data_IF_790495360011
#
_entry.id   IF_790495360011
#
_cell.length_a   1.000
_cell.length_b   1.000
_cell.length_c   1.000
_cell.angle_alpha   90.00
_cell.angle_beta   90.00
_cell.angle_gamma   90.00
#
_symmetry.space_group_name_H-M   'P 1'
#
loop_
_entity.id
_entity.type
_entity.pdbx_description
1 polymer ?
#
# COMPACT_ATOMS: atom_id res chain seq x y z
N UNK A 1 50.86 -35.51 60.25
CA UNK A 1 50.68 -34.18 59.93
C UNK A 1 49.14 -33.75 59.27
N UNK A 2 48.26 -32.77 59.85
CA UNK A 2 47.30 -32.83 59.47
C UNK A 2 46.24 -32.37 57.90
N UNK A 3 45.25 -32.85 57.48
CA UNK A 3 44.76 -32.43 56.15
C UNK A 3 43.32 -31.48 56.55
N UNK A 4 43.66 -30.55 56.03
CA UNK A 4 42.57 -29.72 55.73
C UNK A 4 41.83 -29.63 54.61
N UNK A 5 40.24 -29.67 54.83
CA UNK A 5 39.23 -29.30 53.87
C UNK A 5 38.98 -28.34 53.62
N UNK A 6 38.81 -27.74 52.41
CA UNK A 6 38.50 -26.37 52.11
C UNK A 6 36.94 -26.75 51.46
N UNK A 7 35.58 -26.60 52.19
CA UNK A 7 34.79 -26.94 51.18
C UNK A 7 34.20 -25.28 50.28
N UNK A 8 34.32 -25.28 48.96
CA UNK A 8 34.39 -24.17 48.04
C UNK A 8 32.91 -24.63 47.68
N UNK A 9 31.64 -23.62 48.12
CA UNK A 9 30.06 -23.58 47.94
C UNK A 9 30.30 -22.71 46.48
N UNK A 10 30.05 -22.87 45.67
CA UNK A 10 29.86 -22.19 43.87
C UNK A 10 28.14 -21.85 43.77
N UNK A 11 27.46 -21.16 44.48
CA UNK A 11 26.25 -20.57 44.03
C UNK A 11 26.13 -19.68 42.36
N UNK A 12 25.78 -20.88 41.66
CA UNK A 12 25.22 -20.24 40.24
C UNK A 12 23.88 -19.32 40.41
N UNK A 13 24.17 -18.41 40.28
CA UNK A 13 22.68 -17.60 39.93
C UNK A 13 22.48 -18.12 38.75
N UNK A 14 21.47 -18.22 38.37
CA UNK A 14 20.66 -18.71 36.96
C UNK A 14 19.76 -17.27 36.72
N UNK A 15 20.44 -16.57 35.52
CA UNK A 15 19.35 -15.04 35.20
C UNK A 15 18.66 -16.44 34.58
N UNK A 16 17.47 -16.25 34.55
CA UNK A 16 16.38 -16.78 33.67
C UNK A 16 15.63 -15.32 32.89
N UNK A 17 16.31 -15.45 31.94
CA UNK A 17 15.64 -14.40 30.98
C UNK A 17 14.73 -15.55 30.01
N UNK A 18 13.51 -15.26 30.85
CA UNK A 18 11.97 -15.79 29.68
C UNK A 18 12.00 -14.57 29.07
N UNK A 19 12.16 -15.11 27.59
CA UNK A 19 12.01 -14.56 26.54
C UNK A 19 10.66 -14.77 25.99
N UNK A 20 9.80 -14.14 26.75
CA UNK A 20 8.16 -13.99 26.82
C UNK A 20 7.49 -14.45 25.50
N UNK A 21 7.74 -15.67 24.60
CA UNK A 21 7.36 -16.04 23.53
C UNK A 21 5.64 -15.63 23.22
N UNK A 22 5.18 -15.21 22.47
CA UNK A 22 3.26 -15.33 22.25
C UNK A 22 3.19 -16.31 21.73
N UNK A 23 2.15 -16.94 22.61
CA UNK A 23 1.80 -18.19 22.08
C UNK A 23 0.22 -18.32 22.00
N UNK A 24 -0.46 -18.34 20.65
CA UNK A 24 -1.41 -18.14 20.07
C UNK A 24 -2.17 -19.30 21.00
N UNK A 25 -3.37 -19.02 21.53
CA UNK A 25 -3.85 -20.06 22.29
C UNK A 25 -5.21 -20.46 21.08
N UNK A 26 -5.08 -21.61 20.67
CA UNK A 26 -6.26 -22.39 19.71
C UNK A 26 -7.74 -22.53 20.37
N UNK A 27 -8.14 -21.61 20.92
CA UNK A 27 -9.91 -21.53 21.01
C UNK A 27 -10.14 -21.43 19.74
N UNK A 28 -11.56 -22.66 19.58
CA UNK A 28 -12.58 -22.74 18.50
C UNK A 28 -13.35 -20.92 18.59
N UNK A 29 -13.24 -20.50 17.31
CA UNK A 29 -13.87 -19.34 17.34
C UNK A 29 -15.61 -19.32 18.25
N UNK A 30 -16.01 -20.41 17.70
CA UNK A 30 -17.25 -20.46 18.47
C UNK A 30 -17.52 -20.87 19.86
N UNK A 31 -16.51 -21.39 20.48
CA UNK A 31 -15.90 -21.40 21.89
C UNK A 31 -15.74 -20.18 22.70
N UNK A 32 -14.58 -19.56 21.88
CA UNK A 32 -14.65 -18.39 21.92
C UNK A 32 -16.04 -17.21 22.24
N UNK A 33 -16.84 -17.55 21.27
CA UNK A 33 -17.52 -16.34 21.52
C UNK A 33 -18.85 -16.63 22.25
N UNK A 34 -18.93 -18.06 22.75
CA UNK A 34 -19.65 -18.63 24.00
C UNK A 34 -19.32 -18.55 25.12
N UNK A 35 -17.60 -18.41 25.12
CA UNK A 35 -17.43 -17.77 26.46
C UNK A 35 -17.43 -16.05 26.55
N UNK A 36 -17.20 -15.46 25.72
CA UNK A 36 -17.66 -13.92 25.88
C UNK A 36 -19.31 -13.65 26.08
N UNK A 37 -20.19 -14.89 25.56
CA UNK A 37 -21.05 -14.97 25.89
C UNK A 37 -21.13 -15.10 27.73
N UNK A 38 -21.10 -16.12 28.33
CA UNK A 38 -20.88 -16.32 29.39
C UNK A 38 -19.88 -15.29 30.41
N UNK A 39 -19.08 -15.11 29.50
CA UNK A 39 -18.29 -13.66 30.92
C UNK A 39 -18.87 -12.29 30.74
N UNK A 40 -19.53 -11.75 30.25
CA UNK A 40 -19.79 -10.40 29.68
C UNK A 40 -18.98 -9.77 29.27
N UNK A 41 -17.86 -9.93 28.42
CA UNK A 41 -17.15 -9.57 27.70
C UNK A 41 -17.17 -9.34 26.35
N UNK A 42 -16.27 -8.55 25.85
CA UNK A 42 -16.23 -8.82 24.21
C UNK A 42 -15.20 -9.89 23.66
N UNK A 43 -15.19 -10.45 22.34
CA UNK A 43 -14.73 -10.90 22.04
C UNK A 43 -13.54 -10.18 20.90
N UNK A 44 -12.48 -10.14 21.13
CA UNK A 44 -11.20 -9.88 20.36
C UNK A 44 -10.49 -11.09 19.44
N UNK A 45 -10.61 -10.93 18.52
CA UNK A 45 -10.20 -12.18 17.30
C UNK A 45 -8.75 -10.95 16.70
N UNK A 46 -8.05 -12.03 16.99
CA UNK A 46 -6.43 -11.64 15.82
C UNK A 46 -6.37 -12.47 14.45
N UNK A 47 -7.11 -11.76 12.97
CA UNK A 47 -6.77 -12.42 11.94
C UNK A 47 -4.83 -12.44 11.72
N UNK A 48 -4.39 -13.51 10.93
CA UNK A 48 -2.76 -13.22 11.17
C UNK A 48 -2.48 -14.38 9.40
N UNK A 49 -1.54 -14.30 8.97
CA UNK A 49 -0.45 -15.20 8.41
C UNK A 49 0.82 -15.53 9.16
N UNK A 50 1.30 -16.66 8.94
CA UNK A 50 2.51 -16.87 9.11
C UNK A 50 3.53 -16.26 8.37
N UNK A 51 3.49 -16.36 7.56
CA UNK A 51 4.73 -15.80 6.14
C UNK A 51 3.95 -14.13 6.23
N UNK A 52 3.41 -13.62 6.97
CA UNK A 52 3.26 -12.14 7.79
C UNK A 52 3.76 -11.18 8.53
N UNK A 53 4.80 -10.31 7.86
CA UNK A 53 5.76 -9.66 8.74
C UNK A 53 5.43 -8.46 9.75
N UNK A 54 4.74 -7.97 9.47
CA UNK A 54 3.60 -7.64 10.08
C UNK A 54 2.79 -7.85 11.43
N UNK A 55 2.48 -8.98 10.96
CA UNK A 55 2.29 -9.87 12.09
C UNK A 55 2.72 -10.34 13.24
N UNK A 56 4.05 -10.90 12.73
CA UNK A 56 4.99 -11.51 13.45
C UNK A 56 5.63 -10.18 13.83
N UNK A 57 5.68 -8.79 13.62
CA UNK A 57 6.06 -8.20 14.68
C UNK A 57 5.19 -8.02 15.74
N UNK A 58 3.82 -7.44 15.17
CA UNK A 58 2.95 -7.75 16.15
C UNK A 58 2.90 -8.58 17.74
N UNK A 59 3.28 -9.93 16.90
CA UNK A 59 3.32 -10.97 17.91
C UNK A 59 4.42 -11.03 18.88
N UNK A 60 5.76 -10.31 18.19
CA UNK A 60 7.03 -10.30 19.22
C UNK A 60 7.53 -9.06 19.55
N UNK A 61 6.63 -7.76 19.33
CA UNK A 61 6.79 -6.61 20.51
C UNK A 61 5.48 -6.16 21.45
N UNK A 62 4.73 -6.77 21.00
CA UNK A 62 3.31 -6.37 21.25
C UNK A 62 2.65 -7.17 22.67
N UNK A 63 2.43 -8.35 21.74
CA UNK A 63 1.18 -9.53 22.52
C UNK A 63 2.32 -10.38 23.09
N UNK A 64 3.44 -10.43 23.26
CA UNK A 64 4.41 -10.73 24.10
C UNK A 64 4.72 -9.94 25.15
N UNK A 65 4.01 -8.56 25.46
CA UNK A 65 4.33 -7.54 26.75
C UNK A 65 3.10 -8.15 27.66
N UNK A 66 4.05 -7.95 28.76
CA UNK A 66 2.89 -8.65 29.96
C UNK A 66 1.56 -7.48 30.00
N UNK A 67 1.68 -6.58 29.71
CA UNK A 67 0.54 -5.50 30.37
C UNK A 67 -0.27 -5.19 29.27
N UNK A 68 0.15 -5.96 27.71
CA UNK A 68 -1.03 -5.86 26.84
C UNK A 68 -1.42 -7.38 27.00
N UNK A 69 -0.92 -8.13 27.09
CA UNK A 69 -1.60 -9.72 27.20
C UNK A 69 -2.50 -9.78 28.90
N UNK A 70 -2.24 -9.07 30.00
CA UNK A 70 -2.74 -8.56 31.05
C UNK A 70 -4.09 -7.75 30.75
N UNK A 71 -3.96 -6.73 30.00
CA UNK A 71 -5.69 -6.00 29.48
C UNK A 71 -6.53 -6.55 28.95
N UNK A 72 -5.93 -7.55 27.53
CA UNK A 72 -6.47 -8.42 26.98
C UNK A 72 -7.17 -9.47 27.71
N UNK A 73 -6.20 -10.10 28.84
CA UNK A 73 -7.26 -11.57 29.11
C UNK A 73 -8.06 -10.57 30.40
N UNK A 74 -7.79 -9.10 30.74
CA UNK A 74 -9.00 -9.07 32.19
C UNK A 74 -9.98 -8.44 31.11
N UNK A 75 -10.06 -7.48 30.22
CA UNK A 75 -11.10 -7.20 29.34
C UNK A 75 -12.04 -7.78 28.37
N UNK A 76 -11.45 -8.88 27.85
CA UNK A 76 -11.53 -9.60 26.46
C UNK A 76 -11.77 -11.18 26.31
N UNK A 77 -12.46 -11.53 25.78
CA UNK A 77 -12.12 -13.23 25.46
C UNK A 77 -11.05 -12.98 24.07
N UNK A 78 -10.00 -13.67 24.13
CA UNK A 78 -9.33 -13.23 22.84
C UNK A 78 -9.64 -14.64 22.44
N UNK A 79 -9.18 -14.60 21.25
CA UNK A 79 -9.08 -15.78 19.62
C UNK A 79 -8.09 -14.99 18.76
N UNK A 80 -7.46 -16.44 18.41
CA UNK A 80 -6.53 -15.72 16.82
C UNK A 80 -6.12 -16.95 16.02
N UNK A 81 -6.45 -16.64 15.01
CA UNK A 81 -6.77 -17.18 13.55
C UNK A 81 -6.20 -16.92 12.41
N UNK A 82 -5.34 -18.09 12.04
CA UNK A 82 -4.85 -17.72 10.75
C UNK A 82 -5.29 -17.73 9.65
N UNK A 83 -5.25 -17.22 8.97
CA UNK A 83 -6.28 -16.94 7.54
C UNK A 83 -6.35 -17.80 6.57
N UNK A 84 -5.51 -18.55 6.54
CA UNK A 84 -4.58 -19.75 5.90
C UNK A 84 -6.25 -21.52 6.65
N UNK A 85 -6.20 -21.32 7.48
CA UNK A 85 -6.55 -22.19 8.04
C UNK A 85 -8.68 -22.01 8.12
N UNK A 86 -9.53 -22.91 7.96
CA UNK A 86 -10.87 -22.74 7.43
C UNK A 86 -11.40 -21.67 8.57
N UNK A 87 -11.94 -21.98 9.80
CA UNK A 87 -12.06 -20.82 10.66
C UNK A 87 -11.31 -19.48 10.22
N UNK A 88 -10.37 -19.22 9.90
CA UNK A 88 -9.83 -17.88 9.80
C UNK A 88 -10.15 -17.40 8.06
N UNK A 89 -10.23 -18.35 7.63
CA UNK A 89 -10.84 -17.60 5.88
C UNK A 89 -12.14 -17.38 6.15
N UNK A 90 -12.90 -18.39 7.14
CA UNK A 90 -14.00 -18.01 6.73
C UNK A 90 -14.74 -16.43 7.84
N UNK A 91 -13.43 -15.85 8.93
CA UNK A 91 -13.97 -15.05 9.24
C UNK A 91 -13.17 -13.94 8.70
N UNK A 92 -11.99 -14.06 7.96
CA UNK A 92 -11.75 -12.89 7.45
C UNK A 92 -12.44 -12.20 5.66
N UNK A 93 -13.75 -13.57 5.07
CA UNK A 93 -14.49 -13.51 4.34
C UNK A 93 -15.92 -12.87 4.73
N UNK A 94 -15.94 -13.10 6.44
CA UNK A 94 -17.48 -13.23 6.87
C UNK A 94 -17.39 -11.12 7.19
N UNK A 95 -16.09 -10.61 7.60
CA UNK A 95 -15.95 -9.48 8.40
C UNK A 95 -15.04 -8.55 7.04
N UNK A 96 -15.02 -9.01 5.24
CA UNK A 96 -14.38 -8.66 4.52
C UNK A 96 -12.88 -7.95 4.61
N UNK A 97 -12.03 -8.56 5.28
CA UNK A 97 -10.80 -8.21 5.76
C UNK A 97 -9.78 -8.31 5.10
N UNK A 98 -8.86 -7.17 4.39
CA UNK A 98 -7.94 -7.42 3.22
C UNK A 98 -6.82 -7.15 3.51
N UNK A 99 -6.17 -6.93 5.20
CA UNK A 99 -5.31 -6.30 5.61
C UNK A 99 -4.86 -7.22 6.52
N UNK A 100 -3.74 -7.66 6.53
CA UNK A 100 -2.85 -7.97 7.63
C UNK A 100 -1.74 -7.55 8.70
N UNK A 101 -1.69 -7.53 9.86
CA UNK A 101 -2.84 -7.90 10.98
C UNK A 101 -4.09 -7.72 11.03
N UNK A 102 -5.19 -8.24 11.33
CA UNK A 102 -6.69 -7.59 11.71
C UNK A 102 -7.13 -8.37 12.80
N UNK A 103 -7.47 -6.78 13.54
CA UNK A 103 -7.83 -7.26 15.34
C UNK A 103 -9.92 -6.55 14.96
N UNK A 104 -10.57 -7.64 15.46
CA UNK A 104 -12.20 -7.12 15.57
C UNK A 104 -12.43 -7.38 16.90
N UNK A 105 -13.59 -6.78 17.18
CA UNK A 105 -13.76 -6.56 18.47
C UNK A 105 -15.89 -6.65 17.88
N UNK A 106 -15.81 -8.07 18.91
CA UNK A 106 -17.13 -8.29 18.82
C UNK A 106 -18.06 -8.33 20.45
N UNK A 107 -19.47 -7.96 19.80
CA UNK A 107 -20.03 -7.92 21.19
C UNK A 107 -20.67 -9.64 21.47
N UNK A 108 -21.32 -9.74 22.16
CA UNK A 108 -22.02 -10.71 22.77
C UNK A 108 -23.18 -11.76 21.64
N UNK A 109 -23.63 -10.67 20.57
CA UNK A 109 -24.17 -10.81 19.79
C UNK A 109 -22.96 -11.20 18.19
N UNK A 110 -22.13 -11.18 18.70
CA UNK A 110 -20.88 -11.38 17.19
C UNK A 110 -21.47 -9.65 16.53
N UNK A 111 -21.79 -8.68 17.09
CA UNK A 111 -21.90 -7.13 16.51
C UNK A 111 -20.43 -7.02 16.23
N UNK A 112 -20.09 -6.10 14.86
CA UNK A 112 -18.79 -5.49 14.73
C UNK A 112 -18.62 -4.28 15.61
N UNK A 113 -17.81 -4.05 17.09
CA UNK A 113 -18.07 -3.13 17.67
C UNK A 113 -16.91 -2.03 17.66
N UNK A 114 -15.83 -2.76 16.93
CA UNK A 114 -14.52 -2.35 16.66
C UNK A 114 -13.90 -2.99 16.04
N UNK A 115 -12.57 -1.88 15.36
CA UNK A 115 -12.00 -2.81 14.25
C UNK A 115 -10.01 -1.97 14.39
N UNK A 116 -9.50 -2.40 14.18
CA UNK A 116 -8.17 -2.51 13.65
C UNK A 116 -7.31 -3.05 12.38
N UNK A 117 -6.39 -2.59 11.91
CA UNK A 117 -6.02 -2.86 10.86
C UNK A 117 -4.22 -2.66 11.01
N UNK A 118 -3.42 -3.78 10.48
CA UNK A 118 -1.88 -3.00 10.28
C UNK A 118 -1.31 -3.39 11.62
N UNK A 119 -0.25 -2.78 11.64
CA UNK A 119 1.06 -2.91 13.19
C UNK A 119 0.71 -1.95 13.74
N UNK A 120 0.92 -1.41 15.29
CA UNK A 120 0.96 -0.23 15.91
C UNK A 120 2.07 -0.67 16.95
N UNK A 121 2.68 0.08 17.75
CA UNK A 121 3.20 0.71 18.42
C UNK A 121 2.46 0.16 20.07
N UNK A 122 2.72 -0.71 21.16
CA UNK A 122 2.38 -0.79 22.24
C UNK A 122 1.55 0.28 23.22
N UNK A 123 2.37 1.55 23.00
CA UNK A 123 1.12 2.43 23.44
C UNK A 123 -0.03 2.87 22.83
N UNK A 124 -0.02 3.00 21.40
CA UNK A 124 -1.18 3.09 20.35
C UNK A 124 -2.31 1.42 20.84
N UNK A 125 -1.66 0.74 21.23
CA UNK A 125 -2.40 -0.65 20.89
C UNK A 125 -3.36 -0.52 21.89
N UNK A 126 -2.75 -0.50 23.10
CA UNK A 126 -3.17 -0.35 24.55
C UNK A 126 -4.56 1.06 24.31
N UNK A 127 -4.09 2.47 24.16
CA UNK A 127 -4.86 3.20 23.71
C UNK A 127 -6.04 2.68 22.41
N UNK A 128 -6.22 2.30 21.45
CA UNK A 128 -7.24 1.38 20.75
C UNK A 128 -7.97 0.64 21.49
N UNK A 129 -7.31 -0.63 22.36
CA UNK A 129 -8.08 -1.53 23.31
C UNK A 129 -8.93 -0.61 24.45
N UNK A 130 -8.30 0.25 24.88
CA UNK A 130 -9.78 1.17 25.94
C UNK A 130 -10.44 1.99 24.80
N UNK A 131 -10.31 3.01 23.67
CA UNK A 131 -11.34 2.47 22.57
C UNK A 131 -12.00 1.35 22.74
N UNK A 132 -12.12 0.40 22.13
CA UNK A 132 -12.86 -0.59 21.75
C UNK A 132 -14.24 -0.97 23.04
N UNK A 133 -13.17 -0.63 24.42
CA UNK A 133 -13.90 -1.09 25.52
C UNK A 133 -14.94 0.37 25.75
N UNK A 134 -14.82 1.93 25.17
CA UNK A 134 -15.55 2.71 25.32
C UNK A 134 -16.87 2.54 24.60
N UNK A 135 -18.36 2.48 24.98
CA UNK A 135 -19.84 2.96 23.80
C UNK A 135 -19.93 3.65 23.06
N UNK A 136 -19.16 5.03 23.59
CA UNK A 136 -19.13 6.04 22.85
C UNK A 136 -18.56 5.72 21.60
N UNK A 137 -17.01 5.07 21.53
CA UNK A 137 -16.14 5.00 19.92
C UNK A 137 -16.71 3.86 20.03
N UNK A 138 -17.51 2.78 19.83
CA UNK A 138 -17.96 1.90 18.95
C UNK A 138 -18.62 2.29 17.91
N UNK A 139 -18.50 1.64 16.78
CA UNK A 139 -19.05 1.44 15.73
C UNK A 139 -20.78 1.68 15.47
N UNK A 140 -21.29 1.06 15.93
CA UNK A 140 -23.05 1.01 16.15
C UNK A 140 -23.30 2.20 16.75
N UNK A 141 -22.57 2.82 18.04
CA UNK A 141 -22.92 3.93 18.83
C UNK A 141 -22.85 5.29 17.64
N UNK A 142 -21.27 5.20 16.94
CA UNK A 142 -20.76 6.47 15.96
C UNK A 142 -21.99 6.76 14.82
N UNK A 143 -22.05 5.41 14.11
CA UNK A 143 -23.50 5.05 13.46
C UNK A 143 -24.36 5.87 13.35
N UNK A 144 -24.93 5.17 14.49
CA UNK A 144 -26.44 5.84 14.81
C UNK A 144 -26.35 7.10 15.42
N UNK A 145 -25.07 7.41 15.87
CA UNK A 145 -24.87 9.17 16.05
C UNK A 145 -24.92 10.23 14.62
N UNK A 146 -24.32 9.26 14.11
CA UNK A 146 -23.91 10.25 12.50
C UNK A 146 -25.61 10.07 11.55
N UNK A 147 -26.42 8.95 11.57
CA UNK A 147 -27.53 8.88 10.95
C UNK A 147 -28.61 9.21 11.51
N UNK A 148 -28.65 9.55 12.55
CA UNK A 148 -29.79 10.33 13.60
C UNK A 148 -29.69 11.90 12.56
N UNK A 149 -28.54 12.11 12.51
CA UNK A 149 -28.02 13.80 11.68
C UNK A 149 -26.88 14.02 10.47
N UNK A 150 -27.42 13.21 9.23
CA UNK A 150 -26.52 13.24 8.80
C UNK A 150 -25.73 14.07 7.83
N UNK A 151 -25.89 15.22 8.43
CA UNK A 151 -25.46 16.41 7.59
C UNK A 151 -24.37 16.93 8.73
N UNK A 152 -24.24 16.69 9.93
CA UNK A 152 -23.09 17.01 10.81
C UNK A 152 -21.95 16.41 10.45
N UNK A 153 -20.57 17.02 9.95
CA UNK A 153 -19.33 17.09 10.25
C UNK A 153 -19.07 16.45 10.98
N UNK A 154 -19.19 16.86 12.16
CA UNK A 154 -18.26 16.15 13.51
C UNK A 154 -18.48 14.79 13.77
N UNK A 155 -20.27 14.58 13.31
CA UNK A 155 -20.42 13.46 13.75
C UNK A 155 -20.23 12.11 12.77
N UNK A 156 -20.01 12.90 11.49
CA UNK A 156 -19.76 11.73 10.43
C UNK A 156 -18.12 11.65 10.30
N UNK A 157 -16.89 12.58 11.04
CA UNK A 157 -15.93 12.65 10.86
C UNK A 157 -15.22 11.26 12.34
N UNK A 158 -16.34 11.81 13.15
CA UNK A 158 -15.63 10.45 14.46
C UNK A 158 -16.30 8.90 13.92
N UNK A 159 -17.31 9.19 13.48
CA UNK A 159 -17.43 7.79 13.04
C UNK A 159 -16.26 6.96 11.60
N UNK A 160 -16.40 8.05 10.63
CA UNK A 160 -15.25 8.20 9.49
C UNK A 160 -13.68 7.81 9.98
N UNK A 161 -13.63 8.42 11.66
CA UNK A 161 -12.24 7.85 11.64
C UNK A 161 -12.20 6.59 12.73
N UNK A 162 -13.03 6.05 12.82
CA UNK A 162 -12.73 4.90 13.77
C UNK A 162 -13.17 3.54 12.72
N UNK A 163 -14.38 3.67 11.40
CA UNK A 163 -14.13 3.14 10.53
C UNK A 163 -12.97 2.57 10.03
N UNK A 164 -12.05 4.02 9.28
CA UNK A 164 -10.57 3.76 8.81
C UNK A 164 -10.11 3.24 9.36
N UNK A 165 -9.75 2.78 10.48
CA UNK A 165 -8.61 2.20 11.40
C UNK A 165 -9.19 0.67 11.39
N UNK A 166 -9.75 -0.02 11.11
CA UNK A 166 -10.16 -1.65 10.29
C UNK A 166 -10.68 -1.69 9.27
N UNK A 167 -12.11 -0.56 8.84
CA UNK A 167 -12.47 -0.94 7.55
C UNK A 167 -11.95 -1.00 6.51
N UNK A 168 -11.89 -1.34 5.19
CA UNK A 168 -11.55 -0.95 3.61
C UNK A 168 -12.08 0.34 3.37
N UNK A 169 -11.30 1.18 2.16
CA UNK A 169 -11.61 1.98 1.64
C UNK A 169 -13.26 2.28 1.09
N UNK A 170 -13.47 1.42 0.63
CA UNK A 170 -14.74 0.97 -0.54
C UNK A 170 -15.65 0.94 0.49
N UNK A 171 -15.80 0.92 2.02
CA UNK A 171 -16.94 0.76 3.23
C UNK A 171 -16.88 2.08 4.01
N UNK A 172 -15.61 2.97 3.51
CA UNK A 172 -15.81 4.61 3.82
C UNK A 172 -16.70 5.02 3.41
N UNK A 173 -16.66 4.86 2.05
CA UNK A 173 -17.28 5.45 0.73
C UNK A 173 -18.89 5.38 0.96
N UNK A 174 -19.33 4.31 1.69
CA UNK A 174 -21.20 4.32 1.80
C UNK A 174 -22.01 5.93 2.54
N UNK A 175 -21.06 5.92 4.37
CA UNK A 175 -21.06 7.35 5.17
C UNK A 175 -21.22 7.85 4.44
N UNK A 176 -19.86 8.49 3.16
CA UNK A 176 -19.33 9.82 2.78
C UNK A 176 -20.60 10.30 1.53
N UNK A 177 -21.13 9.16 0.78
CA UNK A 177 -21.95 9.58 0.13
C UNK A 177 -23.42 10.02 0.85
N UNK A 178 -23.54 9.25 1.93
CA UNK A 178 -24.76 9.94 2.73
C UNK A 178 -24.48 11.41 3.54
N UNK A 179 -23.56 12.03 4.06
CA UNK A 179 -22.89 12.62 4.08
C UNK A 179 -23.55 13.88 3.08
N UNK A 180 -22.09 13.77 2.22
CA UNK A 180 -21.69 14.53 0.71
C UNK A 180 -23.51 14.90 0.31
N UNK A 181 -24.34 13.84 0.09
CA UNK A 181 -26.00 14.24 -0.49
C UNK A 181 -26.56 15.18 0.81
N UNK A 182 -26.05 15.63 1.90
CA UNK A 182 -26.57 16.50 2.41
C UNK A 182 -26.33 18.06 2.01
N UNK A 183 -25.44 17.86 1.26
CA UNK A 183 -24.39 19.09 1.00
C UNK A 183 -24.80 19.67 -0.07
N UNK A 184 -25.28 20.56 -0.39
CA UNK A 184 -25.11 21.71 -1.69
C UNK A 184 -23.92 21.68 -2.15
N UNK A 185 -23.72 21.90 -3.92
CA UNK A 185 -23.05 22.00 -4.85
C UNK A 185 -21.91 23.10 -4.22
N UNK A 186 -22.26 24.16 -3.95
CA UNK A 186 -21.58 24.89 -3.54
C UNK A 186 -21.10 24.84 -1.90
N UNK A 187 -21.94 23.71 -1.46
CA UNK A 187 -21.35 23.70 -0.15
C UNK A 187 -20.02 22.50 -0.26
N UNK A 188 -20.50 21.81 -1.04
CA UNK A 188 -18.42 21.22 -1.71
C UNK A 188 -18.07 21.72 -1.33
N UNK A 189 -17.53 22.94 -2.07
CA UNK A 189 -16.21 23.44 -1.99
C UNK A 189 -16.05 24.61 -0.66
N UNK A 190 -15.32 23.54 0.32
CA UNK A 190 -14.98 24.06 1.37
C UNK A 190 -13.82 23.27 1.93
N UNK A 191 -13.06 23.69 3.38
CA UNK A 191 -12.29 23.05 3.61
C UNK A 191 -12.55 21.34 4.58
N UNK A 192 -13.79 21.58 5.32
CA UNK A 192 -14.68 20.65 5.78
C UNK A 192 -14.89 19.64 4.42
N UNK A 193 -15.93 19.77 3.58
CA UNK A 193 -16.35 18.82 2.63
C UNK A 193 -15.04 18.50 1.64
N UNK A 194 -13.87 19.19 1.58
CA UNK A 194 -12.36 18.54 0.80
C UNK A 194 -12.20 17.73 1.29
N UNK A 195 -11.95 17.89 3.35
CA UNK A 195 -11.76 16.92 3.67
C UNK A 195 -12.12 15.31 3.28
N UNK A 196 -13.51 15.34 3.57
CA UNK A 196 -14.59 14.70 3.47
C UNK A 196 -14.43 13.58 2.09
N UNK A 197 -14.11 14.35 1.29
CA UNK A 197 -14.55 13.73 -0.43
C UNK A 197 -12.57 13.15 -0.32
N UNK A 198 -11.73 14.00 0.05
CA UNK A 198 -10.35 13.07 -0.10
C UNK A 198 -10.43 12.12 0.66
N UNK A 199 -10.81 12.06 1.89
CA UNK A 199 -10.93 10.55 2.42
C UNK A 199 -12.06 9.41 2.49
N UNK A 200 -12.99 9.81 2.08
CA UNK A 200 -14.18 8.42 1.67
C UNK A 200 -14.47 8.53 0.24
N UNK A 201 -14.16 9.29 -0.26
CA UNK A 201 -14.79 9.24 -1.65
C UNK A 201 -14.17 8.19 -2.44
N UNK A 202 -14.57 6.79 -3.10
CA UNK A 202 -13.46 6.07 -4.11
C UNK A 202 -13.91 5.75 -5.37
N UNK A 203 -15.19 6.21 -5.56
CA UNK A 203 -16.03 6.11 -6.85
C UNK A 203 -15.99 7.34 -7.57
N UNK A 204 -15.15 7.18 -9.18
CA UNK A 204 -15.04 7.42 -10.16
C UNK A 204 -16.19 7.86 -10.69
N UNK A 205 -17.55 7.40 -10.45
CA UNK A 205 -18.92 8.01 -11.16
C UNK A 205 -19.67 9.18 -9.94
N UNK A 206 -19.40 9.27 -9.02
CA UNK A 206 -19.65 9.89 -7.83
C UNK A 206 -20.52 11.64 -7.80
N UNK A 207 -21.10 12.10 -7.54
CA UNK A 207 -21.93 13.14 -7.84
C UNK A 207 -20.52 13.99 -7.63
N UNK A 208 -19.88 13.86 -5.81
CA UNK A 208 -18.83 14.74 -5.49
C UNK A 208 -17.41 15.11 -6.82
N UNK A 209 -17.23 13.43 -6.86
CA UNK A 209 -16.43 13.24 -7.73
C UNK A 209 -15.91 14.22 -9.07
N UNK A 210 -17.44 13.99 -9.41
CA UNK A 210 -17.66 14.88 -10.77
C UNK A 210 -17.61 16.63 -10.52
N UNK A 211 -18.54 16.91 -9.23
CA UNK A 211 -18.07 18.36 -9.10
C UNK A 211 -17.05 18.40 -8.72
N UNK A 212 -16.16 17.80 -8.66
CA UNK A 212 -14.48 17.94 -8.20
C UNK A 212 -13.48 18.27 -9.61
N UNK A 213 -13.99 17.20 -10.72
CA UNK A 213 -13.40 17.44 -11.64
C UNK A 213 -14.19 18.89 -12.68
N UNK A 214 -14.63 19.16 -12.13
CA UNK A 214 -15.30 20.07 -13.35
C UNK A 214 -15.17 21.69 -12.45
N UNK A 215 -14.86 21.91 -10.81
CA UNK A 215 -14.40 22.78 -10.20
C UNK A 215 -13.20 22.37 -9.53
N UNK A 216 -12.17 22.22 -10.50
CA UNK A 216 -10.82 21.91 -9.97
C UNK A 216 -10.13 23.33 -9.15
N UNK A 217 -10.27 24.01 -9.96
CA UNK A 217 -9.78 25.32 -9.56
C UNK A 217 -10.35 26.23 -8.07
N UNK A 218 -11.77 25.57 -7.93
CA UNK A 218 -12.47 26.28 -6.70
C UNK A 218 -12.18 25.06 -5.54
N UNK A 219 -11.67 24.09 -5.86
CA UNK A 219 -11.11 22.76 -4.76
C UNK A 219 -9.56 23.56 -4.47
N UNK A 220 -8.65 24.02 -5.53
CA UNK A 220 -7.57 23.73 -5.07
C UNK A 220 -7.83 25.51 -4.40
N UNK A 221 -8.53 26.34 -4.25
CA UNK A 221 -8.77 27.38 -3.38
C UNK A 221 -8.87 27.31 -2.30
N UNK A 222 -9.77 26.02 -1.53
CA UNK A 222 -9.48 25.31 -0.09
C UNK A 222 -8.67 24.77 0.36
N UNK A 223 -8.09 24.01 -0.63
CA UNK A 223 -6.96 22.85 -0.29
C UNK A 223 -5.53 23.01 -0.70
N UNK A 224 -5.56 22.72 -2.19
CA UNK A 224 -4.07 23.21 -3.17
C UNK A 224 -3.98 22.18 -4.10
N UNK A 225 -3.51 22.60 -5.76
CA UNK A 225 -3.60 21.93 -6.80
C UNK A 225 -3.05 20.84 -6.17
N UNK A 226 -2.49 20.33 -5.41
CA UNK A 226 -1.77 19.10 -5.20
C UNK A 226 -2.15 18.29 -4.66
N UNK A 227 -3.19 18.51 -3.74
CA UNK A 227 -4.16 17.70 -2.65
C UNK A 227 -5.25 17.55 -3.81
N UNK A 228 -5.79 18.71 -4.88
CA UNK A 228 -6.95 17.91 -5.98
C UNK A 228 -6.02 16.81 -7.11
N UNK A 229 -4.58 17.40 -7.11
CA UNK A 229 -4.18 16.28 -8.03
C UNK A 229 -4.17 14.49 -7.62
N UNK A 230 -4.26 14.74 -6.60
CA UNK A 230 -3.97 13.56 -5.56
C UNK A 230 -5.06 12.87 -5.52
N UNK A 231 -6.01 13.71 -5.23
CA UNK A 231 -7.30 12.65 -5.23
C UNK A 231 -7.73 12.57 -6.58
N UNK A 232 -7.61 13.15 -7.29
CA UNK A 232 -7.75 13.09 -8.92
C UNK A 232 -7.20 11.18 -9.08
N UNK A 233 -5.49 10.98 -8.98
CA UNK A 233 -5.09 9.99 -9.32
C UNK A 233 -5.32 9.10 -8.49
N UNK A 234 -5.59 9.24 -6.73
CA UNK A 234 -6.06 8.22 -6.46
C UNK A 234 -7.09 7.37 -6.60
N UNK A 235 -8.19 7.98 -6.82
CA UNK A 235 -9.54 7.52 -7.70
C UNK A 235 -9.30 7.00 -8.74
N UNK A 236 -8.30 6.95 -9.79
CA UNK A 236 -7.81 6.53 -11.43
C UNK A 236 -7.34 5.13 -10.50
N UNK A 237 -6.70 5.11 -9.33
CA UNK A 237 -5.84 3.83 -8.91
C UNK A 237 -6.79 3.07 -7.89
N UNK A 238 -8.10 3.65 -7.16
CA UNK A 238 -8.47 2.67 -6.71
C UNK A 238 -9.22 2.08 -7.62
N UNK A 239 -9.62 2.42 -8.82
CA UNK A 239 -10.40 1.95 -10.00
C UNK A 239 -9.63 0.93 -10.88
N UNK A 240 -8.11 1.03 -10.98
CA UNK A 240 -7.61 0.37 -11.90
C UNK A 240 -6.48 -0.76 -11.53
N UNK A 241 -6.16 -0.36 -10.20
CA UNK A 241 -5.13 -1.27 -9.14
C UNK A 241 -5.48 -2.38 -9.39
N UNK A 242 -6.28 -2.84 -8.50
CA UNK A 242 -6.84 -3.84 -8.26
C UNK A 242 -6.89 -5.05 -9.18
N UNK A 243 -7.51 -4.44 -10.61
CA UNK A 243 -7.57 -5.20 -11.67
C UNK A 243 -5.94 -5.49 -12.97
N UNK A 244 -4.72 -4.93 -12.34
CA UNK A 244 -3.43 -4.79 -12.72
C UNK A 244 -3.29 -6.23 -11.76
N UNK A 245 -3.40 -5.98 -10.86
CA UNK A 245 -2.81 -7.00 -9.37
C UNK A 245 -3.36 -8.28 -9.92
N UNK A 246 -4.47 -8.29 -9.90
CA UNK A 246 -5.05 -9.76 -10.48
C UNK A 246 -4.75 -10.46 -11.69
N UNK A 247 -4.34 -9.68 -12.57
CA UNK A 247 -4.43 -9.64 -14.18
C UNK A 247 -5.57 -9.88 -14.62
N UNK A 248 -6.91 -9.11 -14.34
CA UNK A 248 -7.72 -8.96 -15.14
C UNK A 248 -7.92 -7.68 -16.01
N UNK A 249 -7.52 -8.35 -17.68
CA UNK A 249 -6.92 -7.90 -18.56
C UNK A 249 -8.50 -7.04 -18.99
N UNK A 250 -9.76 -7.90 -19.33
CA UNK A 250 -11.23 -8.03 -19.76
C UNK A 250 -11.43 -6.43 -18.86
N UNK A 251 -11.87 -6.51 -17.65
CA UNK A 251 -12.39 -5.39 -16.87
C UNK A 251 -11.53 -4.25 -16.92
N UNK A 252 -10.00 -4.58 -17.08
CA UNK A 252 -9.04 -3.46 -17.23
C UNK A 252 -9.04 -2.17 -18.36
N UNK A 253 -8.98 -3.17 -19.71
CA UNK A 253 -9.88 -2.46 -20.41
C UNK A 253 -10.87 -1.55 -20.71
N UNK A 254 -11.93 -2.33 -20.17
CA UNK A 254 -13.10 -1.45 -19.71
C UNK A 254 -13.29 -0.25 -18.86
N UNK A 255 -12.84 -0.28 -17.56
CA UNK A 255 -12.52 0.34 -16.44
C UNK A 255 -11.43 1.79 -16.93
N UNK A 256 -10.88 1.25 -17.98
CA UNK A 256 -9.62 1.88 -18.89
C UNK A 256 -10.35 3.15 -19.41
N UNK A 257 -11.17 3.06 -19.89
CA UNK A 257 -12.00 4.08 -20.72
C UNK A 257 -12.49 4.90 -19.81
N UNK A 258 -13.32 4.64 -18.66
CA UNK A 258 -13.84 5.40 -17.81
C UNK A 258 -12.89 5.81 -17.42
N UNK A 259 -11.49 5.85 -16.74
CA UNK A 259 -10.36 6.36 -16.59
C UNK A 259 -9.97 7.71 -17.24
N UNK A 260 -9.93 7.19 -18.46
CA UNK A 260 -9.52 7.95 -19.96
C UNK A 260 -10.46 9.50 -20.12
N UNK A 261 -11.53 9.20 -19.71
CA UNK A 261 -12.87 10.16 -19.81
C UNK A 261 -12.48 11.15 -18.75
N UNK A 262 -11.95 11.74 -17.98
CA UNK A 262 -11.08 12.50 -17.06
C UNK A 262 -10.32 13.37 -18.25
N UNK A 263 -9.77 13.48 -18.80
CA UNK A 263 -8.94 14.19 -20.31
C UNK A 263 -8.03 14.73 -19.38
N UNK A 264 -6.97 14.01 -18.58
CA UNK A 264 -6.27 14.98 -17.67
C UNK A 264 -4.83 14.37 -17.89
N UNK A 265 -4.14 14.92 -18.33
CA UNK A 265 -2.62 14.54 -18.46
C UNK A 265 -1.93 13.83 -17.73
N UNK A 266 -2.16 14.26 -16.15
CA UNK A 266 -1.83 12.94 -15.33
C UNK A 266 -2.24 11.90 -14.50
N UNK A 267 -3.46 12.15 -15.05
CA UNK A 267 -4.42 10.40 -15.58
C UNK A 267 -4.40 9.70 -16.37
N UNK A 268 -4.07 10.60 -17.26
CA UNK A 268 -3.55 10.42 -19.13
C UNK A 268 -2.25 9.12 -18.90
N UNK A 269 -1.15 9.79 -18.19
CA UNK A 269 0.48 9.28 -17.27
C UNK A 269 -0.17 7.72 -16.64
N UNK A 270 -0.87 8.39 -16.12
CA UNK A 270 -1.06 7.39 -14.99
C UNK A 270 -1.49 5.76 -15.91
N UNK A 271 -2.42 6.12 -16.55
CA UNK A 271 -3.41 5.13 -17.33
C UNK A 271 -2.28 4.47 -17.86
N UNK A 272 -1.39 5.13 -18.90
CA UNK A 272 -0.26 4.72 -19.68
C UNK A 272 0.77 3.65 -18.57
N UNK A 273 1.09 4.34 -17.45
CA UNK A 273 1.88 3.67 -16.81
C UNK A 273 1.21 2.04 -16.25
N UNK A 274 0.07 1.67 -16.39
CA UNK A 274 -0.90 0.76 -16.27
C UNK A 274 -0.58 -0.03 -16.98
N UNK A 275 -0.61 0.71 -18.47
CA UNK A 275 -1.05 -0.20 -19.92
C UNK A 275 0.36 -1.07 -20.17
N UNK A 276 1.46 -0.35 -19.65
CA UNK A 276 2.90 -0.93 -19.64
C UNK A 276 3.10 -1.92 -18.54
N UNK A 277 2.73 -2.23 -17.50
CA UNK A 277 2.66 -2.41 -16.20
C UNK A 277 1.98 -3.76 -16.93
N UNK A 278 0.22 -4.19 -17.20
CA UNK A 278 0.04 -5.02 -17.37
C UNK A 278 0.82 -5.72 -18.82
N UNK A 279 1.07 -4.93 -20.09
CA UNK A 279 1.53 -5.70 -20.58
C UNK A 279 3.02 -6.42 -20.38
N UNK A 280 3.74 -5.95 -19.73
CA UNK A 280 4.66 -6.65 -19.03
C UNK A 280 4.51 -7.68 -18.76
N UNK A 281 3.85 -7.72 -17.56
CA UNK A 281 3.12 -9.08 -16.16
C UNK A 281 2.41 -10.03 -17.57
N UNK A 282 1.98 -9.99 -18.87
CA UNK A 282 0.85 -10.24 -19.40
C UNK A 282 2.11 -10.83 -20.95
N UNK A 283 3.35 -10.04 -21.28
CA UNK A 283 4.49 -10.49 -21.93
C UNK A 283 3.91 -9.85 -23.29
N UNK A 284 2.81 -9.16 -23.32
CA UNK A 284 2.39 -8.44 -24.82
C UNK A 284 3.50 -7.59 -25.18
N UNK A 285 4.51 -8.06 -25.64
CA UNK A 285 5.80 -6.63 -26.14
C UNK A 285 5.48 -6.09 -27.68
N UNK A 286 3.82 -6.23 -28.23
CA UNK A 286 3.69 -5.87 -29.93
C UNK A 286 2.68 -4.52 -29.20
N UNK A 287 2.12 -4.72 -28.24
CA UNK A 287 1.64 -3.31 -27.81
C UNK A 287 2.09 -2.72 -26.74
N UNK A 288 2.85 -3.32 -25.94
CA UNK A 288 4.06 -2.71 -25.65
C UNK A 288 4.66 -1.89 -26.16
N UNK A 289 5.81 -2.15 -26.87
CA UNK A 289 6.01 -1.21 -28.14
C UNK A 289 5.36 -0.21 -29.03
N UNK A 290 3.82 -0.57 -29.30
CA UNK A 290 3.07 0.24 -30.33
C UNK A 290 2.85 1.56 -29.27
N UNK A 291 2.08 1.58 -27.75
CA UNK A 291 1.69 2.19 -26.91
C UNK A 291 3.07 3.40 -26.51
N UNK A 292 3.89 2.86 -26.27
CA UNK A 292 5.28 3.38 -26.24
C UNK A 292 5.85 4.78 -27.22
N UNK A 293 5.87 3.97 -28.24
CA UNK A 293 6.13 4.96 -29.51
C UNK A 293 5.42 5.68 -29.39
N UNK A 294 3.78 5.53 -29.35
CA UNK A 294 2.84 6.24 -29.67
C UNK A 294 2.98 7.72 -28.40
N UNK A 295 2.95 7.41 -27.01
CA UNK A 295 2.70 8.13 -26.02
C UNK A 295 3.91 8.63 -25.07
N UNK A 296 4.99 7.75 -25.54
CA UNK A 296 6.30 8.24 -24.16
C UNK A 296 6.45 9.79 -24.18
N UNK A 297 6.65 10.38 -25.05
CA UNK A 297 7.28 11.46 -24.88
C UNK A 297 6.02 12.67 -24.79
N UNK A 298 4.58 12.30 -24.73
CA UNK A 298 3.65 13.06 -24.49
C UNK A 298 3.50 12.54 -23.04
N UNK A 299 3.57 11.65 -22.10
CA UNK A 299 2.71 11.21 -20.95
C UNK A 299 3.63 11.44 -19.91
N UNK A 300 5.13 10.98 -20.27
CA UNK A 300 6.10 10.76 -19.29
C UNK A 300 7.58 11.33 -19.95
N UNK A 301 7.79 12.67 -20.25
CA UNK A 301 8.65 12.99 -21.30
C UNK A 301 9.54 13.30 -19.72
N UNK A 302 8.92 13.94 -18.75
CA UNK A 302 10.08 14.67 -17.60
C UNK A 302 9.85 13.68 -16.04
N UNK A 303 9.72 12.13 -16.52
CA UNK A 303 9.96 11.37 -15.38
C UNK A 303 11.38 10.29 -15.61
N UNK A 304 12.27 10.82 -15.31
CA UNK A 304 13.69 9.82 -15.55
C UNK A 304 13.62 8.65 -15.04
N UNK A 305 12.95 8.33 -14.08
CA UNK A 305 12.94 7.06 -13.97
C UNK A 305 11.94 6.25 -14.91
N UNK A 306 11.32 6.78 -15.11
CA UNK A 306 9.94 5.68 -16.22
C UNK A 306 10.64 5.54 -17.17
N UNK A 307 10.97 6.42 -18.29
CA UNK A 307 11.85 6.86 -19.36
C UNK A 307 13.04 5.46 -19.43
N UNK A 308 13.72 5.52 -18.25
CA UNK A 308 14.76 4.55 -17.90
C UNK A 308 14.07 3.15 -18.19
N UNK A 309 12.99 2.94 -17.11
CA UNK A 309 12.25 1.61 -17.10
C UNK A 309 11.80 0.85 -18.33
N UNK A 310 11.48 1.93 -19.28
CA UNK A 310 10.80 2.09 -20.63
C UNK A 310 12.08 1.38 -21.54
N UNK A 311 13.29 1.60 -21.49
CA UNK A 311 13.95 1.61 -22.22
C UNK A 311 14.95 0.34 -21.71
N UNK A 312 15.04 0.03 -20.51
CA UNK A 312 15.62 -1.45 -20.36
C UNK A 312 14.40 -2.59 -20.49
N UNK A 313 13.14 -2.75 -20.52
CA UNK A 313 12.14 -3.36 -21.22
C UNK A 313 12.44 -3.33 -22.70
N UNK A 314 13.04 -2.11 -23.44
CA UNK A 314 13.08 -2.64 -25.05
C UNK A 314 14.46 -3.53 -25.04
N UNK A 315 15.36 -3.15 -24.44
CA UNK A 315 16.88 -3.88 -24.35
C UNK A 315 16.83 -5.13 -24.07
N UNK A 316 15.55 -5.79 -22.98
CA UNK A 316 15.42 -7.02 -22.74
C UNK A 316 14.82 -7.64 -24.13
N UNK A 317 13.61 -7.09 -24.55
CA UNK A 317 12.45 -8.10 -24.84
C UNK A 317 12.24 -7.65 -26.80
N UNK A 318 12.90 -6.19 -27.37
CA UNK A 318 12.70 -5.16 -28.66
C UNK A 318 13.83 -5.56 -28.92
N UNK A 319 13.87 -6.22 -30.13
CA UNK A 319 15.16 -6.05 -30.68
C UNK A 319 15.14 -5.76 -32.41
N UNK A 320 13.90 -4.70 -32.69
CA UNK A 320 14.09 -3.92 -33.98
C UNK A 320 14.74 -2.44 -33.88
N UNK A 321 15.47 -2.35 -35.04
CA UNK A 321 16.34 -0.90 -34.80
C UNK A 321 15.89 0.06 -34.51
N UNK A 322 14.84 0.17 -35.31
CA UNK A 322 14.07 1.41 -35.53
C UNK A 322 13.66 1.89 -33.98
N UNK A 323 12.81 0.79 -33.05
CA UNK A 323 12.04 0.88 -32.10
C UNK A 323 13.63 0.99 -31.13
N UNK A 324 14.78 0.38 -30.96
CA UNK A 324 15.65 0.25 -30.17
C UNK A 324 16.48 1.74 -30.19
N UNK A 325 16.08 2.51 -31.40
CA UNK A 325 16.90 4.31 -31.53
C UNK A 325 15.84 5.02 -30.69
N UNK A 326 14.63 5.04 -30.83
CA UNK A 326 13.09 5.23 -29.67
C UNK A 326 13.96 5.26 -28.50
N UNK A 327 14.21 3.96 -28.43
CA UNK A 327 14.39 3.85 -26.57
C UNK A 327 15.77 4.49 -26.53
N UNK A 328 16.52 4.30 -26.97
CA UNK A 328 17.88 5.18 -27.13
C UNK A 328 17.33 6.86 -26.65
N UNK A 329 16.88 7.46 -27.64
CA UNK A 329 16.02 8.78 -27.17
C UNK A 329 15.49 9.12 -25.84
N UNK A 330 15.19 7.78 -25.78
CA UNK A 330 14.37 7.82 -24.12
C UNK A 330 14.91 7.77 -22.73
N UNK A 331 16.29 7.20 -23.25
CA UNK A 331 17.00 7.21 -21.71
C UNK A 331 17.93 8.23 -22.02
N UNK A 332 18.29 8.75 -22.93
CA UNK A 332 19.10 10.15 -23.40
C UNK A 332 18.32 11.24 -22.54
N UNK A 333 16.87 11.46 -23.04
CA UNK A 333 15.98 12.07 -22.03
C UNK A 333 16.53 11.72 -20.59
N UNK A 334 16.50 10.88 -19.99
CA UNK A 334 16.49 10.17 -19.18
C UNK A 334 17.53 11.12 -18.24
N UNK A 335 18.56 10.99 -18.80
CA UNK A 335 20.13 11.07 -18.42
C UNK A 335 20.49 12.80 -18.48
N UNK A 336 19.58 13.27 -19.72
CA UNK A 336 19.04 15.16 -19.38
C UNK A 336 18.60 15.41 -18.00
N UNK A 337 17.51 14.75 -17.36
CA UNK A 337 16.92 14.88 -16.07
C UNK A 337 17.76 14.29 -15.03
N UNK A 338 18.21 13.29 -15.21
CA UNK A 338 19.12 12.89 -13.68
C UNK A 338 20.21 12.28 -14.54
N UNK A 339 21.47 12.42 -14.11
CA UNK A 339 22.81 11.43 -14.67
C UNK A 339 23.00 10.56 -13.70
N UNK A 340 23.00 9.34 -14.20
CA UNK A 340 23.21 8.24 -13.55
C UNK A 340 24.26 7.23 -13.99
N UNK A 341 24.72 6.41 -13.13
CA UNK A 341 24.96 4.90 -13.83
C UNK A 341 24.71 4.05 -14.23
N UNK A 342 23.37 3.52 -14.02
CA UNK A 342 22.54 2.68 -14.54
C UNK A 342 21.86 3.49 -16.16
N UNK A 343 21.55 4.41 -15.79
CA UNK A 343 21.25 5.00 -17.24
C UNK A 343 21.99 5.31 -18.12
N UNK A 344 23.62 5.66 -17.79
CA UNK A 344 24.72 5.37 -18.92
C UNK A 344 25.08 3.85 -19.22
N UNK A 345 24.82 3.23 -18.32
CA UNK A 345 25.55 1.57 -18.23
C UNK A 345 24.36 1.29 -19.34
N UNK A 346 22.73 1.36 -19.56
CA UNK A 346 21.90 0.97 -19.86
C UNK A 346 21.63 1.54 -21.76
N UNK A 347 22.06 2.99 -21.87
CA UNK A 347 22.54 3.60 -23.14
C UNK A 347 23.55 2.71 -23.92
N UNK A 348 24.71 2.48 -23.12
CA UNK A 348 25.62 1.54 -23.85
C UNK A 348 25.57 0.21 -24.35
N UNK A 349 24.68 -0.79 -23.69
CA UNK A 349 24.07 -0.87 -24.11
C UNK A 349 23.07 -1.25 -25.12
N UNK A 350 22.17 -0.49 -25.21
CA UNK A 350 21.46 -0.18 -26.25
C UNK A 350 22.22 0.05 -27.68
N UNK A 351 22.63 1.04 -27.35
CA UNK A 351 24.05 1.30 -28.87
C UNK A 351 25.10 -0.37 -29.17
N UNK A 352 25.37 -1.15 -28.12
CA UNK A 352 25.72 -1.75 -28.60
C UNK A 352 25.20 -3.06 -29.23
N UNK A 353 23.43 -3.26 -29.04
CA UNK A 353 22.71 -3.55 -29.84
C UNK A 353 22.39 -3.13 -31.17
N UNK A 354 22.45 -2.08 -31.30
CA UNK A 354 22.43 -1.57 -32.50
C UNK A 354 23.64 -1.73 -33.48
N UNK A 355 24.47 -1.96 -32.59
CA UNK A 355 25.88 -2.23 -33.61
C UNK A 355 26.70 -0.74 -33.96
N UNK A 356 26.14 0.34 -32.85
CA UNK A 356 26.92 1.35 -32.42
C UNK A 356 27.88 1.26 -31.68
N UNK A 357 29.35 0.70 -32.01
CA UNK A 357 30.37 0.42 -30.77
C UNK A 357 30.67 1.45 -30.60
N UNK A 358 30.74 2.83 -31.12
CA UNK A 358 31.62 3.88 -31.02
C UNK A 358 30.52 4.91 -29.95
N UNK A 359 29.78 5.17 -30.08
CA UNK A 359 28.31 5.47 -28.98
C UNK A 359 28.22 4.52 -27.50
N UNK A 360 28.66 2.82 -27.98
CA UNK A 360 28.17 1.98 -26.97
C UNK A 360 29.81 2.40 -25.88
N UNK A 361 31.12 2.78 -26.34
CA UNK A 361 32.11 2.85 -25.69
C UNK A 361 31.92 4.16 -25.16
N UNK A 362 31.71 5.44 -25.52
CA UNK A 362 31.25 6.88 -25.10
C UNK A 362 30.35 6.30 -24.07
N UNK A 363 29.35 5.89 -24.04
CA UNK A 363 28.66 5.54 -22.50
C UNK A 363 29.24 4.76 -21.57
N UNK A 364 29.57 3.75 -22.00
CA UNK A 364 29.96 2.51 -21.34
C UNK A 364 31.39 3.18 -20.06
N UNK A 365 32.34 4.67 -20.89
CA UNK A 365 33.20 5.43 -19.92
C UNK A 365 32.49 6.16 -19.03
N UNK A 366 31.14 7.17 -19.49
CA UNK A 366 30.69 7.88 -18.50
C UNK A 366 30.47 6.75 -17.14
N UNK A 367 29.53 5.78 -17.22
CA UNK A 367 29.22 4.67 -16.12
C UNK A 367 30.24 4.56 -15.83
N UNK A 368 31.28 4.23 -16.29
CA UNK A 368 32.87 3.88 -15.75
C UNK A 368 33.18 4.88 -14.53
N UNK A 369 33.41 6.01 -15.64
CA UNK A 369 33.54 7.66 -14.39
C UNK A 369 32.42 7.42 -13.03
N UNK A 370 31.09 7.61 -13.56
CA UNK A 370 30.54 7.45 -12.22
C UNK A 370 30.63 6.47 -11.25
N UNK A 371 31.25 5.58 -11.62
CA UNK A 371 31.03 4.06 -10.87
C UNK A 371 32.18 4.48 -10.32
N UNK A 372 33.30 4.96 -10.52
CA UNK A 372 34.62 5.23 -9.75
C UNK A 372 34.46 6.09 -9.02
N UNK A 373 33.83 7.39 -9.16
CA UNK A 373 33.53 8.73 -8.43
C UNK A 373 32.64 8.30 -6.97
N UNK A 374 31.91 7.17 -7.54
CA UNK A 374 30.41 6.71 -5.87
C UNK A 374 31.07 5.62 -5.36
N UNK A 375 32.64 5.14 -5.68
CA UNK A 375 33.06 4.10 -4.71
C UNK A 375 32.15 2.51 -5.38
N UNK A 376 31.66 2.78 -6.22
CA UNK A 376 30.59 1.62 -6.70
C UNK A 376 31.24 0.37 -7.45
N UNK A 377 30.95 -0.57 -7.51
CA UNK A 377 31.07 -1.69 -8.24
C UNK A 377 30.85 -1.79 -9.86
N UNK A 378 32.29 -1.46 -10.68
CA UNK A 378 31.82 -1.31 -12.04
C UNK A 378 32.16 -2.55 -12.30
N UNK A 379 32.01 -4.16 -11.84
CA UNK A 379 32.12 -4.84 -12.70
C UNK A 379 30.95 -5.64 -14.37
N UNK A 380 30.44 -4.87 -13.92
CA UNK A 380 29.15 -4.99 -15.54
C UNK A 380 29.48 -3.96 -16.19
N UNK A 381 29.95 -2.85 -16.14
CA UNK A 381 30.19 -2.02 -17.20
C UNK A 381 31.60 -2.30 -17.20
N UNK A 382 32.58 -2.86 -16.57
CA UNK A 382 34.20 -3.42 -17.19
C UNK A 382 34.04 -4.66 -17.78
N UNK A 383 33.11 -5.72 -17.56
CA UNK A 383 32.56 -6.32 -18.97
C UNK A 383 32.05 -6.15 -20.33
N UNK A 384 31.35 -5.22 -20.17
CA UNK A 384 30.98 -4.48 -21.44
C UNK A 384 31.98 -3.93 -22.28
N UNK A 385 32.99 -2.85 -21.56
CA UNK A 385 33.99 -2.20 -22.11
C UNK A 385 35.35 -3.19 -22.46
N UNK A 386 35.41 -4.64 -22.17
CA UNK A 386 35.63 -5.81 -22.44
C UNK A 386 35.67 -6.03 -24.00
N UNK A 387 34.75 -6.41 -23.99
CA UNK A 387 33.70 -6.89 -25.10
C UNK A 387 34.13 -5.73 -26.48
N UNK A 388 33.12 -4.70 -26.25
CA UNK A 388 33.85 -3.37 -26.81
C UNK A 388 34.58 -2.86 -27.76
N UNK A 389 35.76 -3.34 -27.08
CA UNK A 389 37.44 -3.44 -27.18
C UNK A 389 38.13 -4.93 -27.84
N UNK A 390 37.12 -5.53 -27.96
CA UNK A 390 37.64 -7.08 -28.75
C UNK A 390 37.07 -6.69 -30.43
N UNK A 391 38.00 -6.96 -31.33
CA UNK A 391 37.95 -6.34 -32.72
C UNK A 391 36.36 -6.84 -33.66
#
# INVERSE_FOLDING_TARGET
>A
MRFLFILFLSVTFQTITSQNQFVPVDVPYKTALENAKKEGKPLFVMLYADWCPHCNLMKAEVLSDPAVMDFLNKNFVCTYKNIEKEEGTALKNKFNTKSLPTFLFLDSNETLIYALKGEMKKPEFLNELNNALNPKMQLPHLEKQFLADPSNSDKFFYYLNTLRKGKDRTELSIPTHIYLNTQTDKQLVSEVNWRVIANGVTDIKSREFQYVLNHQKEFAAVASQNRVDRKIESIVNELLRPLIDNLDTVNYYKQREVAKSIRLQKTDSLVFKYDLTLAERTEKWDFYKKVTLEETQKLVWNDASFLKDIGNTYFKHINDKESLKKAISWVDRSLELNDSYDGNLLEAKLYNKIKDKKKALEYAKNAKAIAKEMDWNSKEVDTLLAELNTK
#
